data_IF_888150194025
#
_entry.id   IF_888150194025
#
_cell.length_a   1.000
_cell.length_b   1.000
_cell.length_c   1.000
_cell.angle_alpha   90.00
_cell.angle_beta   90.00
_cell.angle_gamma   90.00
#
_symmetry.space_group_name_H-M   'P 1'
#
loop_
_entity.id
_entity.type
_entity.pdbx_description
1 polymer ?
#
# COMPACT_ATOMS: atom_id res chain seq x y z
N UNK A 1 -32.15 14.29 -47.11
CA UNK A 1 -30.62 15.74 -46.88
C UNK A 1 -30.93 16.01 -45.37
N UNK A 2 -30.14 15.59 -44.17
CA UNK A 2 -29.96 16.05 -43.25
C UNK A 2 -29.30 17.23 -42.82
N UNK A 3 -29.63 18.21 -43.22
CA UNK A 3 -28.87 19.74 -42.87
C UNK A 3 -27.71 19.93 -41.76
N UNK A 4 -26.71 20.27 -41.97
CA UNK A 4 -25.09 20.55 -41.26
C UNK A 4 -25.33 20.69 -39.90
N UNK A 5 -26.50 21.96 -39.53
CA UNK A 5 -26.48 21.74 -38.21
C UNK A 5 -26.65 21.05 -37.22
N UNK A 6 -27.91 19.54 -37.76
CA UNK A 6 -27.84 18.38 -37.03
C UNK A 6 -27.07 17.57 -36.65
N UNK A 7 -25.77 17.85 -37.23
CA UNK A 7 -24.84 17.14 -37.22
C UNK A 7 -23.99 17.28 -36.00
N UNK A 8 -23.56 18.86 -36.23
CA UNK A 8 -22.61 19.99 -34.95
C UNK A 8 -23.84 19.66 -33.60
N UNK A 9 -24.67 19.44 -33.75
CA UNK A 9 -25.48 19.36 -31.87
C UNK A 9 -25.44 18.19 -31.04
N UNK A 10 -24.96 16.98 -32.28
CA UNK A 10 -24.59 15.70 -32.09
C UNK A 10 -23.29 15.18 -31.28
N UNK A 11 -22.58 16.14 -32.08
CA UNK A 11 -20.87 15.85 -31.33
C UNK A 11 -20.83 16.90 -30.15
N UNK A 12 -21.20 18.14 -29.92
CA UNK A 12 -20.97 18.81 -28.52
C UNK A 12 -21.70 17.69 -27.04
N UNK A 13 -22.40 17.13 -27.27
CA UNK A 13 -23.15 16.31 -26.06
C UNK A 13 -22.20 15.24 -25.25
N UNK A 14 -20.78 14.88 -26.02
CA UNK A 14 -19.94 13.87 -25.55
C UNK A 14 -18.79 13.79 -24.82
N UNK A 15 -18.81 15.38 -24.26
CA UNK A 15 -17.48 15.88 -23.43
C UNK A 15 -18.17 16.54 -22.12
N UNK A 16 -19.47 16.56 -21.86
CA UNK A 16 -19.85 16.69 -20.18
C UNK A 16 -19.37 15.55 -19.43
N UNK A 17 -18.03 15.38 -19.50
CA UNK A 17 -17.89 14.22 -17.97
C UNK A 17 -17.68 15.58 -17.07
N UNK A 18 -18.16 15.12 -15.43
CA UNK A 18 -18.42 16.04 -14.61
C UNK A 18 -16.62 15.91 -14.14
N UNK A 19 -16.56 17.55 -14.32
CA UNK A 19 -14.75 18.19 -13.99
C UNK A 19 -15.00 17.67 -12.38
N UNK A 20 -14.89 16.79 -12.03
CA UNK A 20 -14.79 16.85 -10.17
C UNK A 20 -13.30 17.13 -9.89
N UNK A 21 -12.69 18.26 -9.82
CA UNK A 21 -11.47 18.85 -8.98
C UNK A 21 -11.48 18.18 -8.14
N UNK A 22 -11.09 16.53 -7.28
CA UNK A 22 -11.00 15.99 -6.53
C UNK A 22 -9.63 16.68 -6.48
N UNK A 23 -9.34 17.60 -5.46
CA UNK A 23 -7.86 18.63 -5.52
C UNK A 23 -7.29 17.06 -4.84
N UNK A 24 -5.90 16.14 -6.00
CA UNK A 24 -5.44 14.97 -5.66
C UNK A 24 -4.89 14.93 -3.67
N UNK A 25 -5.12 14.32 -3.38
CA UNK A 25 -4.46 14.44 -1.98
C UNK A 25 -3.00 13.56 -2.06
N UNK A 26 -2.39 14.72 -1.36
CA UNK A 26 -0.56 13.73 -1.63
C UNK A 26 -0.71 12.51 -0.61
N UNK A 27 -0.64 11.65 -1.32
CA UNK A 27 -0.08 10.56 -0.87
C UNK A 27 0.20 10.16 0.50
N UNK A 28 -0.24 9.17 1.35
CA UNK A 28 0.50 9.31 3.14
C UNK A 28 0.98 7.99 3.11
N UNK A 29 0.91 6.89 2.05
CA UNK A 29 1.29 5.93 2.39
C UNK A 29 2.06 5.16 1.18
N UNK A 30 3.02 4.73 0.79
CA UNK A 30 3.42 4.21 -0.33
C UNK A 30 3.91 2.85 0.01
N UNK A 31 3.54 1.85 -1.04
CA UNK A 31 3.76 0.89 -1.67
C UNK A 31 4.26 0.14 -2.27
N UNK A 32 5.82 -0.03 -1.87
CA UNK A 32 6.78 -0.40 -3.02
C UNK A 32 6.98 -2.26 -2.82
N UNK A 33 7.11 -2.36 -3.96
CA UNK A 33 7.86 -3.79 -4.30
C UNK A 33 8.69 -3.71 -5.43
N UNK A 34 9.42 -5.12 -5.44
CA UNK A 34 10.58 -5.20 -5.76
C UNK A 34 10.51 -5.68 -6.99
N UNK A 35 9.46 -6.39 -7.56
CA UNK A 35 8.70 -6.55 -9.33
C UNK A 35 7.56 -6.58 -9.30
N UNK A 36 7.02 -6.25 -10.71
CA UNK A 36 5.62 -6.24 -11.14
C UNK A 36 4.70 -7.79 -10.84
N UNK A 37 5.63 -8.48 -10.67
CA UNK A 37 4.90 -9.99 -10.72
C UNK A 37 4.39 -9.82 -8.99
N UNK A 38 4.95 -8.94 -8.16
CA UNK A 38 4.70 -8.55 -6.39
C UNK A 38 3.24 -8.38 -6.32
N UNK A 39 2.78 -7.54 -7.61
CA UNK A 39 1.61 -6.98 -7.93
C UNK A 39 0.31 -7.58 -7.11
N UNK A 40 0.12 -9.17 -7.40
CA UNK A 40 -1.24 -9.89 -7.11
C UNK A 40 -1.41 -9.94 -5.75
N UNK A 41 0.33 -9.87 -4.54
CA UNK A 41 0.09 -10.21 -2.68
C UNK A 41 -0.28 -8.69 -2.55
N UNK A 42 0.73 -7.65 -3.80
CA UNK A 42 0.86 -5.99 -2.72
C UNK A 42 -0.53 -5.53 -3.26
N UNK A 43 -1.21 -5.44 -4.22
CA UNK A 43 -2.44 -4.59 -4.11
C UNK A 43 -3.53 -4.82 -3.22
N UNK A 44 -3.67 -6.01 -2.14
CA UNK A 44 -4.73 -6.18 -0.99
C UNK A 44 -3.98 -4.62 -0.35
N UNK A 45 -2.71 -4.27 -0.43
CA UNK A 45 -2.81 -3.35 0.70
C UNK A 45 -3.45 -1.54 0.02
N UNK A 46 -2.85 -1.72 -1.16
CA UNK A 46 -3.85 -0.55 -1.93
C UNK A 46 -5.34 -0.98 -1.76
N UNK A 47 -5.84 -1.93 -1.71
CA UNK A 47 -7.71 -2.27 -1.89
C UNK A 47 -7.92 -1.92 0.10
N UNK A 48 -6.91 -2.06 0.51
CA UNK A 48 -7.05 -1.71 1.81
C UNK A 48 -6.84 -0.36 2.57
N UNK A 49 -6.10 0.33 2.62
CA UNK A 49 -5.88 2.08 2.21
C UNK A 49 -6.93 2.52 2.00
N UNK A 50 -7.42 1.86 0.53
CA UNK A 50 -8.38 2.73 -0.05
C UNK A 50 -9.94 2.22 0.32
N UNK A 51 -10.29 1.64 0.98
CA UNK A 51 -11.36 1.04 1.75
C UNK A 51 -11.68 2.07 2.94
N UNK A 52 -10.74 2.17 3.90
CA UNK A 52 -10.23 3.10 4.69
C UNK A 52 -10.13 4.74 4.36
N UNK A 53 -10.20 5.13 3.23
CA UNK A 53 -9.71 6.54 2.62
C UNK A 53 -8.34 7.34 2.77
N UNK A 54 -7.70 6.65 3.02
CA UNK A 54 -6.06 6.91 3.24
C UNK A 54 -5.68 6.81 1.88
N UNK A 55 -5.08 8.14 1.07
CA UNK A 55 -4.17 8.11 -0.19
C UNK A 55 -2.94 7.54 0.10
N UNK A 56 -2.52 6.92 -0.80
CA UNK A 56 -1.65 5.89 -1.03
C UNK A 56 -1.08 6.02 -2.83
N UNK A 57 -0.09 5.37 -2.50
CA UNK A 57 0.46 5.48 -4.30
C UNK A 57 1.49 3.94 -4.19
N UNK A 58 1.78 3.35 -5.47
CA UNK A 58 2.02 2.46 -5.76
C UNK A 58 3.14 1.95 -6.58
N UNK A 59 4.49 1.55 -6.06
CA UNK A 59 5.96 1.92 -6.93
C UNK A 59 6.28 0.04 -7.12
N UNK A 60 6.85 0.35 -8.45
CA UNK A 60 8.12 -0.91 -8.30
C UNK A 60 9.45 -0.59 -8.04
N UNK A 61 9.94 -1.01 -7.67
CA UNK A 61 11.72 -0.31 -6.72
C UNK A 61 12.22 -1.75 -6.32
N UNK A 62 13.61 -1.82 -7.08
CA UNK A 62 14.02 -2.98 -6.76
C UNK A 62 15.48 -2.63 -6.11
N UNK A 63 15.64 -3.14 -4.74
CA UNK A 63 16.82 -3.10 -3.99
C UNK A 63 18.24 -3.51 -4.78
N UNK A 64 18.39 -4.49 -5.82
CA UNK A 64 19.36 -4.94 -6.32
C UNK A 64 19.18 -4.31 -7.63
N UNK A 65 18.12 -4.31 -8.60
CA UNK A 65 18.03 -3.75 -10.05
C UNK A 65 18.13 -2.34 -10.18
N UNK A 66 17.67 -1.81 -9.39
CA UNK A 66 17.53 -0.39 -9.08
C UNK A 66 18.10 0.51 -7.69
N UNK A 67 18.98 0.59 -7.22
CA UNK A 67 19.64 0.68 -6.27
C UNK A 67 19.30 2.30 -5.70
N UNK A 68 20.09 3.24 -6.83
CA UNK A 68 19.87 4.87 -6.93
C UNK A 68 18.15 5.12 -6.98
N UNK A 69 17.81 4.86 -7.61
CA UNK A 69 16.31 4.49 -7.44
C UNK A 69 15.52 4.78 -6.07
N UNK A 70 15.80 3.72 -5.92
CA UNK A 70 15.22 3.14 -4.45
C UNK A 70 15.59 4.30 -3.24
N UNK A 71 17.26 4.26 -3.31
CA UNK A 71 17.95 5.30 -2.26
C UNK A 71 17.22 6.50 -2.49
N UNK A 72 17.21 6.96 -3.51
CA UNK A 72 16.70 8.06 -3.83
C UNK A 72 15.30 8.37 -3.46
N UNK A 73 14.37 7.26 -3.26
CA UNK A 73 12.86 7.74 -3.08
C UNK A 73 12.96 7.65 -1.84
N UNK A 74 13.68 6.67 -1.17
CA UNK A 74 13.64 6.60 0.85
C UNK A 74 14.14 7.85 1.04
N UNK A 75 15.25 9.08 0.71
CA UNK A 75 15.53 9.75 1.12
C UNK A 75 14.46 10.57 0.97
N UNK A 76 13.75 10.97 -0.27
CA UNK A 76 12.87 12.08 -0.79
C UNK A 76 11.24 11.90 -0.25
N UNK A 77 11.32 10.63 0.53
CA UNK A 77 9.29 10.13 1.06
C UNK A 77 8.94 10.96 1.97
N UNK A 78 9.74 11.50 3.06
CA UNK A 78 9.24 12.30 4.11
C UNK A 78 9.39 13.63 3.53
N UNK A 79 9.83 14.41 2.73
CA UNK A 79 9.84 15.61 2.18
C UNK A 79 8.19 15.54 0.81
N UNK A 80 7.82 14.56 0.09
CA UNK A 80 7.01 14.34 -0.68
C UNK A 80 5.81 13.78 0.34
N UNK A 81 5.57 14.14 1.28
CA UNK A 81 4.43 13.96 1.96
C UNK A 81 4.16 12.90 3.13
N UNK A 82 4.69 11.50 2.51
CA UNK A 82 4.50 9.82 3.05
C UNK A 82 4.82 10.27 4.82
N UNK A 83 4.21 9.04 4.95
CA UNK A 83 4.56 9.03 6.61
C UNK A 83 4.78 7.22 6.72
N UNK A 84 4.10 6.49 5.74
CA UNK A 84 4.78 5.19 6.05
C UNK A 84 5.17 4.45 4.83
N UNK A 85 5.94 3.47 4.67
CA UNK A 85 6.16 2.72 4.02
C UNK A 85 5.88 1.39 3.76
N UNK A 86 5.25 1.10 2.74
CA UNK A 86 4.96 -0.55 2.88
C UNK A 86 5.75 -1.32 1.87
N UNK A 87 6.61 -2.16 1.81
CA UNK A 87 7.37 -3.03 1.12
C UNK A 87 7.51 -4.10 1.17
N UNK A 88 7.56 -5.14 -0.35
CA UNK A 88 7.14 -6.20 -0.07
C UNK A 88 8.16 -6.50 -1.39
N UNK A 89 8.74 -8.03 -0.95
CA UNK A 89 9.95 -8.52 -1.04
C UNK A 89 9.86 -9.98 -1.32
N UNK A 90 10.25 -10.72 -2.29
CA UNK A 90 9.97 -12.03 -2.18
C UNK A 90 12.15 -12.63 -2.05
N UNK A 91 12.23 -14.40 -1.99
CA UNK A 91 12.92 -14.85 -1.86
C UNK A 91 14.72 -13.52 -1.08
N UNK A 92 15.57 -13.35 -1.53
CA UNK A 92 16.76 -12.06 -1.14
C UNK A 92 16.28 -10.97 -0.88
N UNK A 93 15.10 -10.79 0.21
CA UNK A 93 13.96 -9.90 0.42
C UNK A 93 14.21 -8.80 1.12
N UNK A 94 15.50 -8.03 0.46
CA UNK A 94 16.38 -6.79 0.97
C UNK A 94 15.74 -5.64 1.23
N UNK A 95 14.37 -5.32 0.19
CA UNK A 95 13.62 -3.95 -0.44
C UNK A 95 13.67 -3.16 1.16
N UNK A 96 12.98 -4.06 2.43
CA UNK A 96 12.35 -2.42 3.41
C UNK A 96 13.54 -2.54 4.13
N UNK A 97 14.67 -3.31 4.31
CA UNK A 97 15.87 -3.02 5.18
C UNK A 97 16.23 -1.90 4.18
N UNK A 98 16.65 -1.92 2.82
CA UNK A 98 17.64 -0.79 2.39
C UNK A 98 16.52 0.50 2.40
N UNK A 99 15.64 0.73 2.41
CA UNK A 99 14.20 1.27 2.05
C UNK A 99 14.44 2.11 3.64
N UNK A 100 14.51 1.48 5.05
CA UNK A 100 14.24 1.63 5.90
C UNK A 100 16.17 2.70 6.24
N UNK A 101 16.94 1.93 5.93
CA UNK A 101 18.29 2.55 6.14
C UNK A 101 18.88 4.17 5.36
N UNK A 102 17.83 4.13 4.77
CA UNK A 102 17.47 5.72 4.03
C UNK A 102 16.72 6.83 4.50
N UNK A 103 15.36 6.20 5.18
CA UNK A 103 14.45 6.94 5.80
C UNK A 103 14.26 6.49 7.21
N UNK A 104 14.01 8.06 8.01
CA UNK A 104 13.19 7.71 9.52
C UNK A 104 11.94 7.65 9.44
N UNK A 105 10.86 7.50 8.42
CA UNK A 105 9.27 7.08 8.15
C UNK A 105 9.60 5.53 8.89
N UNK A 106 8.58 5.15 9.49
CA UNK A 106 7.82 3.88 9.80
C UNK A 106 8.01 2.98 7.86
N UNK A 107 8.60 1.66 8.37
CA UNK A 107 8.96 0.56 7.14
C UNK A 107 8.06 -0.11 7.11
N UNK A 108 7.49 -0.88 6.65
CA UNK A 108 6.65 -2.39 7.20
C UNK A 108 6.98 -3.29 5.92
N UNK A 109 7.56 -4.20 6.45
CA UNK A 109 7.88 -5.41 5.54
C UNK A 109 7.04 -6.47 5.24
N UNK A 110 6.58 -6.71 4.29
CA UNK A 110 5.71 -7.78 3.40
C UNK A 110 6.46 -9.04 3.10
N UNK A 111 7.10 -9.88 3.43
CA UNK A 111 7.61 -10.99 3.12
C UNK A 111 6.99 -11.53 2.08
N UNK A 112 6.94 -11.52 0.96
CA UNK A 112 6.25 -12.39 -0.40
C UNK A 112 6.67 -13.71 -0.76
N UNK A 113 5.74 -14.48 -0.96
CA UNK A 113 5.55 -16.49 -1.54
C UNK A 113 7.39 -16.35 -2.34
N UNK A 114 8.02 -17.34 -2.05
CA UNK A 114 8.84 -18.16 -2.83
C UNK A 114 8.56 -19.18 -2.60
N UNK A 115 10.37 -19.80 -3.38
CA UNK A 115 10.39 -20.99 -3.66
C UNK A 115 10.17 -21.87 -1.97
N UNK A 116 10.80 -21.22 -1.32
CA UNK A 116 10.92 -21.61 0.30
C UNK A 116 9.44 -21.40 1.11
N UNK A 117 8.46 -21.50 0.36
CA UNK A 117 7.02 -20.80 0.52
C UNK A 117 7.03 -19.72 1.53
N UNK A 118 8.02 -18.79 1.18
CA UNK A 118 8.10 -17.46 1.94
C UNK A 118 9.41 -17.33 2.98
N UNK A 119 9.41 -18.45 3.93
CA UNK A 119 10.77 -18.05 4.50
C UNK A 119 11.45 -17.66 4.83
N UNK A 120 12.45 -17.79 3.50
CA UNK A 120 13.95 -16.82 3.33
C UNK A 120 12.83 -15.50 3.06
N UNK A 121 11.95 -14.97 2.61
CA UNK A 121 11.25 -13.89 2.49
C UNK A 121 11.25 -13.30 3.97
N UNK A 122 10.93 -13.56 4.39
CA UNK A 122 10.67 -13.41 5.91
C UNK A 122 11.76 -13.15 7.00
N UNK A 123 12.93 -14.43 7.36
CA UNK A 123 13.69 -14.21 7.86
C UNK A 123 15.29 -12.85 7.08
N UNK A 124 15.25 -12.61 5.81
CA UNK A 124 15.60 -11.84 4.97
C UNK A 124 15.08 -10.24 5.40
N UNK A 125 14.08 -10.24 5.73
CA UNK A 125 12.77 -8.97 5.92
C UNK A 125 12.97 -8.73 7.37
N UNK A 126 13.19 -9.64 8.39
CA UNK A 126 13.14 -9.62 9.99
C UNK A 126 14.39 -9.78 10.39
N UNK A 127 15.39 -10.14 10.26
CA UNK A 127 16.82 -10.43 10.68
C UNK A 127 17.57 -8.65 10.43
N UNK A 128 17.18 -7.78 11.11
CA UNK A 128 17.54 -6.30 10.72
C UNK A 128 18.78 -6.48 12.09
N UNK A 129 19.67 -5.58 12.02
CA UNK A 129 20.27 -5.30 12.69
C UNK A 129 20.10 -4.22 13.24
N UNK A 130 20.55 -4.01 14.97
CA UNK A 130 20.40 -3.17 16.02
C UNK A 130 20.25 -1.42 15.50
N UNK A 131 19.54 -0.80 15.88
CA UNK A 131 19.54 0.97 15.10
C UNK A 131 18.50 1.42 13.62
N UNK A 132 18.64 -0.44 13.07
CA UNK A 132 17.63 -0.23 11.73
C UNK A 132 16.41 -0.47 11.92
N UNK A 133 15.11 -0.51 12.39
CA UNK A 133 14.15 -1.47 12.66
C UNK A 133 13.22 -1.36 11.27
N UNK A 134 12.50 -2.49 10.94
CA UNK A 134 11.52 -3.54 10.12
C UNK A 134 10.65 -3.98 10.77
N UNK A 135 9.21 -3.38 10.56
CA UNK A 135 7.76 -3.97 11.09
C UNK A 135 7.70 -5.02 10.14
N UNK A 136 7.90 -5.98 10.55
CA UNK A 136 7.94 -7.41 9.63
C UNK A 136 6.65 -8.08 9.73
N UNK A 137 5.82 -8.00 8.75
CA UNK A 137 4.48 -8.73 8.77
C UNK A 137 4.00 -10.02 8.44
N UNK A 138 3.24 -10.84 8.29
CA UNK A 138 3.06 -12.44 7.65
C UNK A 138 3.51 -12.37 6.43
N UNK A 139 3.64 -13.54 5.78
CA UNK A 139 3.74 -13.67 4.56
C UNK A 139 2.79 -13.65 3.61
N UNK A 140 2.75 -12.98 2.64
CA UNK A 140 2.04 -13.01 1.56
C UNK A 140 0.46 -12.23 1.91
N UNK A 141 -0.51 -12.25 1.36
CA UNK A 141 -1.86 -11.60 1.37
C UNK A 141 -2.09 -11.07 2.63
N UNK A 142 -2.03 -12.00 3.73
CA UNK A 142 -2.44 -11.47 4.80
C UNK A 142 -1.45 -10.53 5.91
N UNK A 143 -0.30 -10.80 5.38
CA UNK A 143 0.52 -9.84 5.91
C UNK A 143 0.55 -8.48 5.48
N UNK A 144 0.22 -8.30 3.48
CA UNK A 144 -0.18 -7.39 3.31
C UNK A 144 -1.10 -6.39 3.61
N UNK A 145 -2.01 -7.22 3.88
CA UNK A 145 -3.38 -6.46 4.82
C UNK A 145 -3.13 -5.49 5.85
N UNK A 146 -2.70 -6.49 6.61
CA UNK A 146 -2.09 -6.20 8.07
C UNK A 146 -0.86 -5.16 7.89
N UNK A 147 -0.26 -5.19 7.27
CA UNK A 147 0.65 -3.98 6.29
C UNK A 147 -0.38 -2.71 7.16
N UNK A 148 -1.09 -3.01 6.07
CA UNK A 148 -2.19 -1.63 5.25
C UNK A 148 -2.56 -1.33 6.81
N UNK A 149 -3.59 -2.03 7.65
CA UNK A 149 -3.99 -1.61 8.37
C UNK A 149 -3.35 -1.22 9.63
N UNK A 150 -1.92 -1.63 9.65
CA UNK A 150 -0.77 -1.09 10.95
C UNK A 150 -0.25 0.57 10.40
N UNK A 151 0.13 0.71 8.73
CA UNK A 151 0.30 1.82 8.69
C UNK A 151 -1.34 2.64 8.98
N UNK A 152 -2.41 2.58 8.73
CA UNK A 152 -4.00 3.27 9.11
C UNK A 152 -3.66 3.63 11.13
N UNK A 153 -3.34 2.54 11.58
CA UNK A 153 -3.14 2.73 13.32
C UNK A 153 -2.21 3.42 13.37
N UNK A 154 -1.23 3.74 12.77
CA UNK A 154 0.48 4.67 12.78
C UNK A 154 -0.55 6.02 12.70
N UNK A 155 -0.82 6.41 11.39
CA UNK A 155 -1.79 7.20 10.96
C UNK A 155 -2.65 7.68 12.21
N UNK A 156 -3.70 6.59 12.66
CA UNK A 156 -4.48 6.98 13.06
C UNK A 156 -4.51 7.50 14.93
N UNK A 157 -2.87 7.59 15.27
CA UNK A 157 -2.44 8.15 16.05
C UNK A 157 -2.43 9.18 16.32
N UNK A 158 -2.62 10.03 15.16
CA UNK A 158 -3.27 11.70 15.58
C UNK A 158 -4.14 12.05 14.47
N UNK A 159 -4.85 11.31 13.35
CA UNK A 159 -5.82 11.39 13.65
C UNK A 159 -7.19 10.75 13.92
N UNK A 160 -8.21 11.13 14.31
CA UNK A 160 -9.40 10.90 15.50
C UNK A 160 -10.55 10.26 14.18
N UNK A 161 -10.54 10.73 13.03
CA UNK A 161 -11.05 10.24 12.18
C UNK A 161 -10.94 8.98 11.48
N UNK A 162 -9.40 8.83 11.00
CA UNK A 162 -9.08 7.64 10.95
C UNK A 162 -9.23 6.08 11.77
N UNK A 163 -9.00 7.04 13.38
CA UNK A 163 -9.11 5.59 14.32
C UNK A 163 -10.52 5.27 13.97
N UNK A 164 -11.46 6.01 14.51
CA UNK A 164 -12.66 5.76 14.09
C UNK A 164 -13.21 4.89 13.23
N UNK A 165 -12.47 4.94 12.11
CA UNK A 165 -12.91 4.06 10.83
C UNK A 165 -12.23 2.94 11.48
N UNK A 166 -11.09 2.49 11.29
CA UNK A 166 -10.37 1.90 11.90
C UNK A 166 -10.73 0.87 13.26
N UNK A 167 -11.64 1.14 14.20
CA UNK A 167 -12.59 0.91 15.05
C UNK A 167 -13.77 0.62 14.29
N UNK A 168 -14.55 1.16 13.75
CA UNK A 168 -15.35 0.32 12.98
C UNK A 168 -15.32 -0.81 12.24
N UNK A 169 -14.10 -1.03 11.53
CA UNK A 169 -13.75 -1.85 10.99
C UNK A 169 -13.57 -3.32 11.87
N UNK A 170 -12.84 -3.14 13.03
CA UNK A 170 -12.66 -4.02 13.55
C UNK A 170 -13.68 -4.66 14.30
N UNK A 171 -15.07 -3.48 14.94
CA UNK A 171 -16.29 -4.27 15.25
C UNK A 171 -17.03 -4.92 13.95
N UNK A 172 -17.03 -4.29 12.82
CA UNK A 172 -17.55 -5.42 11.67
C UNK A 172 -16.90 -6.89 11.52
N UNK A 173 -15.40 -7.18 11.85
CA UNK A 173 -15.12 -8.23 11.87
C UNK A 173 -15.50 -9.08 12.91
N UNK A 174 -15.55 -8.71 14.81
CA UNK A 174 -15.46 -8.99 15.32
C UNK A 174 -17.35 -10.22 15.36
N UNK A 175 -18.32 -8.55 14.77
CA UNK A 175 -19.80 -8.99 14.21
C UNK A 175 -19.74 -10.35 13.74
N UNK A 176 -18.87 -10.02 12.05
CA UNK A 176 -18.89 -11.55 11.47
C UNK A 176 -18.30 -12.85 11.88
N UNK A 177 -17.54 -12.73 12.75
CA UNK A 177 -16.77 -13.87 13.59
C UNK A 177 -18.01 -14.36 14.67
N UNK A 178 -18.86 -13.61 15.02
CA UNK A 178 -19.56 -14.05 16.56
C UNK A 178 -20.82 -14.53 15.54
N UNK A 179 -21.01 -14.29 14.32
CA UNK A 179 -22.00 -14.83 13.35
C UNK A 179 -22.31 -15.85 12.83
N UNK A 180 -21.20 -16.12 12.46
CA UNK A 180 -20.44 -17.16 11.68
C UNK A 180 -21.29 -18.84 12.27
N UNK A 181 -22.38 -19.22 10.92
CA UNK A 181 -22.57 -20.55 11.38
C UNK A 181 -21.54 -21.73 10.96
N UNK A 182 -21.75 -22.71 11.51
CA UNK A 182 -20.79 -23.99 11.23
C UNK A 182 -21.99 -24.71 10.19
N UNK A 183 -21.21 -25.44 8.74
CA UNK A 183 -22.16 -26.27 8.57
C UNK A 183 -22.72 -27.54 9.11
N UNK A 184 -23.97 -27.73 8.88
CA UNK A 184 -24.46 -29.27 9.63
C UNK A 184 -23.34 -30.39 9.00
#
# INVERSE_FOLDING_TARGET
MLSKAGIEKKLRRKNDRPNSSMAESKPLVAIVMGSKSDWETMRHAAETLDELGVPNESRVLSAHRTPEATTEFARKASESGLRVIIAGAGGAAHLAGVIAAHTVLPVLGVPIQSKLHGLDSLLSTAQMPGGIPVGTLAIGDAGTKNAALLAVAILATTDKKLRQKLETFRKKQSESVLSAKLPK
#
